data_IF_452260645825
#
_entry.id   IF_452260645825
#
_cell.length_a   1.000
_cell.length_b   1.000
_cell.length_c   1.000
_cell.angle_alpha   90.00
_cell.angle_beta   90.00
_cell.angle_gamma   90.00
#
_symmetry.space_group_name_H-M   'P 1'
#
loop_
_entity.id
_entity.type
_entity.pdbx_description
1 polymer ?
#
# COMPACT_ATOMS: atom_id res chain seq x y z
N UNK A 1 -55.10 -16.27 -3.30
CA UNK A 1 -54.62 -15.77 -4.29
C UNK A 1 -55.22 -14.20 -4.06
N UNK A 2 -53.85 -13.46 -3.58
CA UNK A 2 -53.72 -12.19 -3.83
C UNK A 2 -52.38 -11.98 -4.68
N UNK A 3 -52.72 -11.47 -5.80
CA UNK A 3 -51.38 -11.28 -6.76
C UNK A 3 -51.24 -10.01 -6.04
N UNK A 4 -49.74 -9.21 -6.03
CA UNK A 4 -48.86 -7.80 -5.76
C UNK A 4 -48.45 -7.74 -6.43
N UNK A 5 -49.02 -6.66 -7.55
CA UNK A 5 -47.96 -5.82 -8.92
C UNK A 5 -46.94 -5.34 -8.79
N UNK A 6 -45.80 -5.53 -8.86
CA UNK A 6 -44.53 -4.47 -9.26
C UNK A 6 -44.91 -3.78 -9.73
N UNK A 7 -44.63 -2.29 -9.47
CA UNK A 7 -44.28 -1.46 -10.57
C UNK A 7 -43.00 -0.74 -9.84
N UNK A 8 -42.33 -0.13 -11.38
CA UNK A 8 -41.15 -0.18 -11.40
C UNK A 8 -41.27 1.80 -11.44
N UNK A 9 -40.20 2.58 -11.08
CA UNK A 9 -40.09 3.93 -11.51
C UNK A 9 -38.73 3.87 -12.57
N UNK A 10 -39.13 3.89 -14.06
CA UNK A 10 -37.78 4.52 -14.42
C UNK A 10 -38.31 6.20 -14.75
N UNK A 11 -36.89 6.93 -14.72
CA UNK A 11 -36.83 8.21 -15.54
C UNK A 11 -36.03 8.42 -16.71
N UNK A 12 -37.19 8.01 -17.51
CA UNK A 12 -36.54 9.13 -19.14
C UNK A 12 -36.21 10.31 -18.67
N UNK A 13 -35.08 11.07 -18.97
CA UNK A 13 -35.01 11.52 -20.18
C UNK A 13 -33.82 12.42 -20.24
N UNK A 14 -32.62 12.48 -20.70
CA UNK A 14 -31.86 13.61 -21.30
C UNK A 14 -30.88 13.22 -22.76
N UNK A 15 -31.56 13.87 -23.86
CA UNK A 15 -31.16 13.43 -24.94
C UNK A 15 -29.71 14.53 -25.06
N UNK A 16 -28.79 14.39 -25.56
CA UNK A 16 -27.25 14.74 -25.64
C UNK A 16 -26.70 13.75 -26.50
N UNK A 17 -25.74 14.42 -27.26
CA UNK A 17 -25.20 13.53 -29.19
C UNK A 17 -24.30 12.62 -28.15
N UNK A 18 -23.83 11.58 -28.91
CA UNK A 18 -22.74 10.55 -28.41
C UNK A 18 -21.23 11.87 -28.77
N UNK A 19 -21.01 12.21 -27.94
CA UNK A 19 -19.73 12.36 -27.47
C UNK A 19 -18.73 11.46 -27.16
N UNK A 20 -17.71 11.46 -28.22
CA UNK A 20 -17.07 10.69 -27.95
C UNK A 20 -16.39 10.43 -26.41
N UNK A 21 -16.48 8.77 -26.13
CA UNK A 21 -15.84 8.37 -24.97
C UNK A 21 -14.37 8.47 -24.60
N UNK A 22 -13.63 9.57 -24.41
CA UNK A 22 -12.41 9.65 -24.12
C UNK A 22 -11.83 8.83 -23.16
N UNK A 23 -11.48 7.64 -23.30
CA UNK A 23 -11.14 6.55 -22.64
C UNK A 23 -9.44 6.91 -22.58
N UNK A 24 -9.47 7.88 -22.15
CA UNK A 24 -8.07 8.82 -21.55
C UNK A 24 -8.00 9.48 -20.23
N UNK A 25 -8.85 8.66 -19.33
CA UNK A 25 -7.94 9.30 -17.58
C UNK A 25 -8.69 8.39 -16.99
N UNK A 26 -7.91 7.28 -16.71
CA UNK A 26 -8.09 6.55 -15.56
C UNK A 26 -7.05 6.07 -15.23
N UNK A 27 -6.25 7.54 -15.21
CA UNK A 27 -5.00 7.61 -14.55
C UNK A 27 -5.72 7.00 -12.53
N UNK A 28 -5.26 6.28 -11.73
CA UNK A 28 -5.08 6.33 -10.47
C UNK A 28 -4.98 7.67 -10.07
N UNK A 29 -5.97 8.79 -9.80
CA UNK A 29 -5.72 10.19 -9.58
C UNK A 29 -5.67 10.11 -8.23
N UNK A 30 -4.56 10.42 -7.17
CA UNK A 30 -4.33 9.93 -5.97
C UNK A 30 -5.25 11.87 -5.39
N UNK A 31 -6.83 11.61 -5.66
CA UNK A 31 -7.37 12.63 -5.31
C UNK A 31 -7.41 12.45 -3.60
N UNK A 32 -6.44 12.66 -2.94
CA UNK A 32 -6.01 13.29 -1.63
C UNK A 32 -6.42 14.70 -1.45
N UNK A 33 -7.03 14.49 -0.03
CA UNK A 33 -7.01 16.07 0.67
C UNK A 33 -5.20 16.22 1.07
N UNK A 34 -5.11 17.45 1.20
CA UNK A 34 -4.32 18.21 1.68
C UNK A 34 -3.75 17.31 2.86
N UNK A 35 -4.82 16.87 4.32
CA UNK A 35 -4.88 16.69 5.21
C UNK A 35 -4.07 15.09 5.16
N UNK A 36 -4.70 14.11 4.01
CA UNK A 36 -4.61 12.97 4.00
C UNK A 36 -3.63 12.64 3.37
N UNK A 37 -2.67 13.35 2.42
CA UNK A 37 -1.55 13.85 2.05
C UNK A 37 -0.10 14.10 3.16
N UNK A 38 -0.70 14.46 3.78
CA UNK A 38 0.33 14.73 5.12
C UNK A 38 0.28 13.84 5.70
N UNK A 39 -0.66 13.44 6.44
CA UNK A 39 -0.49 12.26 7.15
C UNK A 39 0.27 10.89 6.41
N UNK A 40 -0.07 10.83 5.30
CA UNK A 40 0.65 9.42 4.92
C UNK A 40 2.10 9.80 4.93
N UNK A 41 1.98 11.04 3.88
CA UNK A 41 4.00 11.13 4.16
C UNK A 41 4.53 11.04 5.65
N UNK A 42 3.54 11.32 6.75
CA UNK A 42 4.47 11.56 8.08
C UNK A 42 4.00 9.86 8.46
N UNK A 43 3.28 9.49 8.23
CA UNK A 43 3.55 7.93 8.29
C UNK A 43 4.61 7.17 8.07
N UNK A 44 4.65 7.29 6.37
CA UNK A 44 5.91 6.63 5.38
C UNK A 44 7.61 7.17 6.22
N UNK A 45 7.49 8.38 6.14
CA UNK A 45 8.18 8.54 7.31
C UNK A 45 8.95 8.49 8.25
N UNK A 46 7.61 7.82 9.88
CA UNK A 46 7.89 7.14 9.91
C UNK A 46 8.45 5.51 10.11
N UNK A 47 7.92 4.50 9.27
CA UNK A 47 8.24 3.60 8.90
C UNK A 47 9.61 3.75 7.88
N UNK A 48 9.73 4.34 6.94
CA UNK A 48 11.10 3.96 6.59
C UNK A 48 12.41 4.39 7.26
N UNK A 49 12.31 5.74 8.28
CA UNK A 49 13.39 5.48 9.14
C UNK A 49 13.75 4.62 10.26
N UNK A 50 12.34 3.85 10.31
CA UNK A 50 12.44 2.79 11.47
C UNK A 50 13.44 3.28 12.87
N UNK A 51 13.00 4.33 13.41
CA UNK A 51 13.63 4.61 14.99
C UNK A 51 13.18 4.00 15.90
N UNK A 52 14.09 3.56 16.05
CA UNK A 52 14.29 2.73 17.92
C UNK A 52 14.88 3.27 18.86
N UNK A 53 14.06 3.09 20.54
CA UNK A 53 15.14 3.13 21.46
C UNK A 53 16.82 3.02 21.45
N UNK A 54 17.28 3.76 22.20
CA UNK A 54 18.64 3.63 22.24
C UNK A 54 18.64 2.24 23.73
N UNK A 55 20.14 1.73 23.65
CA UNK A 55 19.95 0.63 24.75
C UNK A 55 19.92 1.56 25.83
N UNK A 56 20.66 2.27 26.56
CA UNK A 56 20.47 3.67 27.89
C UNK A 56 18.85 3.48 28.01
N UNK A 57 17.52 2.97 27.54
CA UNK A 57 16.28 3.09 27.92
C UNK A 57 16.33 1.97 28.37
N UNK A 58 16.49 0.97 28.74
CA UNK A 58 15.78 -0.20 29.00
C UNK A 58 16.60 -0.66 30.39
N UNK A 59 15.89 -0.56 31.54
CA UNK A 59 15.99 -1.41 32.78
C UNK A 59 15.25 -2.42 32.43
N UNK A 60 15.65 -3.71 32.18
CA UNK A 60 14.91 -5.09 32.18
C UNK A 60 14.39 -5.54 33.59
N UNK A 61 12.63 -5.33 33.57
CA UNK A 61 11.98 -6.41 34.85
C UNK A 61 12.36 -7.74 34.03
N UNK A 62 12.02 -8.35 35.51
CA UNK A 62 12.91 -9.69 34.65
C UNK A 62 11.20 -10.99 34.63
N UNK A 63 11.21 -11.15 33.18
CA UNK A 63 10.89 -12.29 32.80
C UNK A 63 10.87 -12.97 31.81
N UNK A 64 12.17 -13.30 31.23
CA UNK A 64 12.33 -13.66 30.31
C UNK A 64 12.20 -15.10 29.25
N UNK A 65 11.12 -14.63 28.36
CA UNK A 65 10.98 -15.40 27.03
C UNK A 65 12.28 -15.76 26.44
N UNK A 66 13.16 -16.18 26.16
CA UNK A 66 14.28 -16.81 25.13
C UNK A 66 13.48 -16.31 23.58
N UNK A 67 13.58 -15.17 23.37
CA UNK A 67 13.53 -15.01 22.28
C UNK A 67 14.96 -15.11 21.10
N UNK A 68 15.41 -15.46 19.75
CA UNK A 68 16.01 -15.86 19.35
C UNK A 68 16.72 -14.31 19.51
N UNK A 69 18.34 -14.28 19.37
CA UNK A 69 19.09 -13.17 19.26
C UNK A 69 18.52 -12.35 18.10
N UNK A 70 18.60 -13.12 16.73
CA UNK A 70 18.39 -12.74 15.57
C UNK A 70 16.70 -11.91 15.09
N UNK A 71 16.28 -12.24 15.76
CA UNK A 71 14.30 -11.80 15.92
C UNK A 71 14.22 -10.69 17.11
N UNK A 72 15.38 -10.34 17.72
CA UNK A 72 15.30 -9.77 18.93
C UNK A 72 15.81 -8.16 18.14
N UNK A 73 14.86 -7.02 18.93
CA UNK A 73 14.57 -5.65 18.05
C UNK A 73 14.40 -4.80 19.73
N UNK A 74 15.36 -3.48 19.58
CA UNK A 74 14.89 -2.49 20.21
C UNK A 74 13.28 -1.94 19.85
N UNK A 75 12.49 -1.68 21.38
CA UNK A 75 11.63 -1.19 20.69
C UNK A 75 11.49 0.24 19.89
N UNK A 76 10.14 0.27 18.89
CA UNK A 76 10.15 1.11 18.11
C UNK A 76 9.61 2.88 18.55
N UNK A 77 10.21 3.56 18.34
CA UNK A 77 9.82 5.21 18.41
C UNK A 77 9.10 6.00 18.12
N UNK A 78 7.44 5.34 17.81
CA UNK A 78 6.21 5.49 17.59
C UNK A 78 5.27 4.81 18.36
N UNK A 79 4.12 5.19 18.01
CA UNK A 79 2.97 4.69 18.21
C UNK A 79 3.02 2.83 17.66
N UNK A 80 2.39 2.41 17.84
CA UNK A 80 2.09 0.47 17.24
C UNK A 80 2.20 0.75 15.82
N UNK A 81 2.50 0.16 14.85
CA UNK A 81 2.26 0.40 13.16
C UNK A 81 0.97 0.67 12.68
N UNK A 82 -0.06 -0.14 13.28
CA UNK A 82 -1.51 -0.47 13.19
C UNK A 82 -2.30 0.99 13.06
N UNK A 83 -1.70 1.65 14.17
CA UNK A 83 -2.37 3.06 14.80
C UNK A 83 -2.11 4.16 14.22
N UNK A 84 -0.78 3.83 13.65
CA UNK A 84 -0.65 4.94 12.72
C UNK A 84 -1.15 4.40 10.90
N UNK A 85 -0.78 3.57 10.59
CA UNK A 85 -1.95 3.35 9.67
C UNK A 85 -3.20 3.61 9.80
N UNK A 86 -3.92 3.79 10.35
CA UNK A 86 -5.37 3.75 10.69
C UNK A 86 -5.16 5.91 10.45
N UNK A 87 -4.41 6.37 11.95
CA UNK A 87 -4.00 7.64 11.53
C UNK A 87 -3.65 8.42 9.87
N UNK A 88 -3.10 7.56 8.83
CA UNK A 88 -3.01 8.05 7.46
C UNK A 88 -4.39 6.96 6.58
N UNK A 89 -5.50 7.24 7.25
CA UNK A 89 -6.55 7.10 6.47
C UNK A 89 -6.34 5.60 5.52
N UNK A 90 -5.50 4.85 6.07
CA UNK A 90 -5.92 3.34 5.97
C UNK A 90 -5.65 2.75 4.59
N UNK A 91 -4.90 4.39 3.59
CA UNK A 91 -4.49 3.58 1.97
C UNK A 91 -3.61 2.38 1.81
N UNK A 92 -4.08 1.41 2.20
CA UNK A 92 -3.26 0.07 1.99
C UNK A 92 -2.31 -0.28 0.66
N UNK A 93 -2.79 0.26 -0.18
CA UNK A 93 -2.07 -0.13 -1.69
C UNK A 93 -1.11 1.43 -1.59
N UNK A 94 -1.75 2.44 -1.52
CA UNK A 94 -0.28 3.58 -1.37
C UNK A 94 0.60 3.37 -0.86
N UNK A 95 0.24 3.01 0.68
CA UNK A 95 1.60 2.50 1.67
C UNK A 95 2.55 1.54 1.29
N UNK A 96 1.78 0.17 0.50
CA UNK A 96 2.57 -0.89 0.09
C UNK A 96 3.53 -0.43 -1.23
N UNK A 97 3.19 0.62 -2.11
CA UNK A 97 3.08 1.06 -3.47
C UNK A 97 4.62 2.10 -2.79
N UNK A 98 4.05 2.89 -1.99
CA UNK A 98 5.20 4.14 -1.46
C UNK A 98 6.64 3.49 -1.01
N UNK A 99 6.26 2.12 0.26
CA UNK A 99 7.29 1.57 0.71
C UNK A 99 8.22 0.67 -0.69
N UNK A 100 7.80 0.05 -1.17
CA UNK A 100 7.85 -0.28 -2.61
C UNK A 100 9.04 0.46 -2.88
N UNK A 101 8.75 1.68 -3.81
CA UNK A 101 9.58 2.65 -4.25
C UNK A 101 10.88 3.03 -3.35
N UNK A 102 10.38 2.97 -2.46
CA UNK A 102 11.70 4.14 -1.24
C UNK A 102 12.19 2.95 -0.79
N UNK A 103 11.91 2.15 0.14
CA UNK A 103 12.39 1.59 1.05
C UNK A 103 13.90 0.92 1.01
N UNK A 104 14.63 0.58 -0.27
CA UNK A 104 15.92 0.80 -0.73
C UNK A 104 16.72 1.80 -0.30
N UNK A 105 15.99 3.06 -0.65
CA UNK A 105 16.87 4.41 -0.20
C UNK A 105 17.94 4.32 1.47
N UNK A 106 16.73 3.53 2.16
CA UNK A 106 16.89 3.22 3.55
C UNK A 106 17.29 1.61 4.40
N UNK A 107 17.77 1.23 3.39
CA UNK A 107 18.88 0.11 3.82
C UNK A 107 20.36 0.16 3.56
N UNK A 108 20.66 -0.37 4.31
CA UNK A 108 22.52 -0.61 4.03
C UNK A 108 22.89 -1.35 2.99
N UNK A 109 23.48 -0.96 2.26
CA UNK A 109 24.20 -1.58 1.15
C UNK A 109 24.99 -3.09 1.16
N UNK A 110 25.45 -3.33 2.43
CA UNK A 110 25.89 -4.17 2.85
C UNK A 110 25.04 -5.50 3.47
N UNK A 111 23.56 -4.81 3.79
CA UNK A 111 22.46 -5.29 4.48
C UNK A 111 21.39 -6.11 3.31
N UNK A 112 22.12 -7.67 2.41
CA UNK A 112 21.33 -8.01 1.44
C UNK A 112 20.60 -8.95 2.28
N UNK A 113 20.30 -9.92 3.22
CA UNK A 113 19.39 -10.23 4.05
C UNK A 113 18.49 -9.38 4.28
N UNK A 114 18.73 -8.04 4.90
CA UNK A 114 17.89 -7.47 5.06
C UNK A 114 16.86 -6.67 4.01
N UNK A 115 17.14 -6.62 3.13
CA UNK A 115 16.81 -6.46 1.89
C UNK A 115 15.79 -7.62 1.04
N UNK A 116 16.22 -9.06 1.45
CA UNK A 116 15.82 -9.97 1.03
C UNK A 116 14.32 -10.33 1.88
N UNK A 117 14.61 -9.76 3.06
CA UNK A 117 13.45 -10.21 4.01
C UNK A 117 12.64 -9.26 4.44
N UNK A 118 12.79 -7.46 3.59
CA UNK A 118 11.95 -6.73 3.60
C UNK A 118 11.04 -7.09 2.03
N UNK A 119 11.66 -7.20 0.89
CA UNK A 119 11.06 -7.73 -0.34
C UNK A 119 10.73 -8.87 -0.24
N UNK A 120 10.33 -9.88 0.64
CA UNK A 120 9.37 -10.92 1.01
C UNK A 120 8.66 -10.60 1.47
N UNK A 121 8.38 -10.00 2.27
CA UNK A 121 6.97 -9.10 3.01
C UNK A 121 6.21 -8.67 2.02
N UNK A 122 7.38 -7.31 1.64
CA UNK A 122 6.48 -6.61 0.32
C UNK A 122 5.50 -7.59 -0.92
N UNK A 123 6.93 -9.00 -1.30
CA UNK A 123 5.61 -9.67 -1.58
C UNK A 123 4.74 -10.15 -1.60
N UNK A 124 4.49 -10.69 -0.09
CA UNK A 124 3.55 -10.92 0.09
C UNK A 124 2.51 -10.35 0.54
N UNK A 125 2.86 -8.51 0.96
CA UNK A 125 1.97 -7.78 0.81
C UNK A 125 1.09 -7.35 -0.50
N UNK A 126 2.20 -7.70 -1.82
CA UNK A 126 1.66 -7.83 -3.07
C UNK A 126 0.37 -8.94 -2.91
N UNK A 127 0.75 -10.00 -3.09
CA UNK A 127 -0.42 -11.16 -3.23
C UNK A 127 -1.51 -10.89 -2.11
N UNK A 128 -1.85 -10.38 -1.35
CA UNK A 128 -2.74 -9.86 -0.64
C UNK A 128 -3.28 -9.00 -1.08
N UNK A 129 -2.94 -8.05 -1.84
CA UNK A 129 -3.71 -6.69 -2.81
C UNK A 129 -4.11 -7.13 -3.82
N UNK A 130 -3.09 -8.35 -4.81
CA UNK A 130 -3.35 -8.62 -5.74
C UNK A 130 -4.57 -9.81 -5.85
N UNK A 131 -5.00 -10.45 -4.57
CA UNK A 131 -6.08 -11.41 -4.81
C UNK A 131 -7.29 -10.68 -4.29
N UNK A 132 -6.99 -9.33 -3.50
CA UNK A 132 -8.52 -8.21 -3.99
C UNK A 132 -8.58 -7.83 -5.59
N UNK A 133 -7.67 -7.76 -5.87
CA UNK A 133 -8.25 -7.58 -7.76
C UNK A 133 -8.83 -8.63 -8.40
N UNK A 134 -9.09 -9.69 -7.55
CA UNK A 134 -9.37 -10.85 -8.48
C UNK A 134 -11.29 -11.05 -7.52
N UNK A 135 -11.11 -11.14 -6.58
CA UNK A 135 -12.33 -10.72 -6.00
C UNK A 135 -13.39 -9.80 -6.03
N UNK A 136 -13.02 -8.79 -7.05
CA UNK A 136 -13.64 -7.25 -6.68
C UNK A 136 -15.49 -7.97 -7.37
N UNK A 137 -15.67 -9.20 -7.24
CA UNK A 137 -16.71 -9.21 -7.55
C UNK A 137 -17.79 -9.78 -6.28
N UNK A 138 -17.63 -9.83 -5.23
CA UNK A 138 -18.59 -10.01 -3.93
C UNK A 138 -17.63 -9.41 -2.61
N UNK A 139 -18.44 -8.67 -2.07
CA UNK A 139 -18.89 -8.29 -0.59
C UNK A 139 -17.54 -7.28 0.26
N UNK A 140 -17.99 -6.06 0.51
CA UNK A 140 -17.27 -4.86 0.99
C UNK A 140 -16.67 -4.87 2.50
N UNK A 141 -16.84 -6.01 3.22
CA UNK A 141 -16.50 -5.62 4.60
C UNK A 141 -15.33 -6.86 4.68
N UNK A 142 -15.03 -8.12 4.14
CA UNK A 142 -13.88 -8.66 3.94
C UNK A 142 -12.84 -7.80 2.87
N UNK A 143 -13.04 -6.72 2.15
CA UNK A 143 -12.24 -6.30 1.35
C UNK A 143 -11.43 -5.23 1.94
N UNK A 144 -11.92 -4.68 3.18
CA UNK A 144 -11.17 -3.89 3.85
C UNK A 144 -10.04 -4.39 4.89
N UNK A 145 -10.43 -5.53 5.10
CA UNK A 145 -9.33 -6.50 6.62
C UNK A 145 -8.14 -7.00 5.31
N UNK A 146 -8.53 -7.30 4.70
CA UNK A 146 -7.12 -8.06 3.98
C UNK A 146 -6.85 -6.75 2.89
N UNK A 147 -7.31 -5.31 2.50
CA UNK A 147 -5.89 -4.60 2.23
C UNK A 147 -5.68 -3.97 3.59
N UNK A 148 -6.22 -3.74 4.86
CA UNK A 148 -5.78 -3.50 6.00
C UNK A 148 -4.77 -4.76 6.57
N UNK A 149 -4.59 -5.82 6.57
CA UNK A 149 -3.62 -6.76 6.35
C UNK A 149 -2.31 -6.41 5.63
N UNK A 150 -2.95 -6.50 4.15
CA UNK A 150 -2.09 -6.16 2.81
C UNK A 150 -0.77 -4.77 3.67
N UNK A 151 -1.35 -3.95 3.95
CA UNK A 151 -0.65 -2.90 4.64
C UNK A 151 0.38 -3.30 5.80
N UNK A 152 -0.16 -3.72 7.16
CA UNK A 152 0.69 -4.31 8.02
C UNK A 152 1.75 -5.05 7.75
N UNK A 153 1.25 -5.91 7.18
CA UNK A 153 2.05 -6.99 6.18
C UNK A 153 3.66 -5.84 5.82
N UNK A 154 3.31 -5.15 5.01
CA UNK A 154 4.08 -4.18 4.43
C UNK A 154 5.03 -3.51 5.60
N UNK A 155 4.31 -2.75 6.32
CA UNK A 155 4.86 -2.00 7.31
C UNK A 155 5.58 -2.65 8.14
N UNK A 156 4.94 -3.74 8.58
CA UNK A 156 5.98 -4.79 9.35
C UNK A 156 7.10 -5.49 9.01
N UNK A 157 7.58 -5.89 7.68
CA UNK A 157 7.95 -6.38 6.81
C UNK A 157 9.24 -5.08 6.79
N UNK A 158 9.10 -3.96 6.64
CA UNK A 158 10.01 -2.70 6.70
C UNK A 158 10.41 -2.58 7.55
N UNK A 159 9.97 -2.70 8.82
CA UNK A 159 10.49 -2.19 10.52
C UNK A 159 11.21 -3.45 10.71
N UNK A 160 10.65 -4.38 10.64
CA UNK A 160 11.21 -5.72 11.28
C UNK A 160 12.68 -6.11 10.18
N UNK A 161 12.13 -6.63 9.07
CA UNK A 161 13.30 -6.31 8.32
C UNK A 161 14.51 -5.86 8.08
N UNK A 162 14.44 -4.37 8.07
CA UNK A 162 15.57 -3.51 8.09
C UNK A 162 16.36 -3.65 9.58
N UNK A 163 16.75 -4.88 9.66
CA UNK A 163 17.49 -4.61 10.95
C UNK A 163 18.59 -3.88 11.11
N UNK A 164 19.42 -3.48 10.12
CA UNK A 164 20.59 -2.46 9.93
C UNK A 164 20.32 -1.95 9.55
N UNK A 165 19.35 -0.68 9.89
CA UNK A 165 18.99 1.11 9.26
C UNK A 165 19.98 1.85 8.79
N UNK A 166 19.73 2.18 7.64
CA UNK A 166 20.99 3.35 8.12
C UNK A 166 20.40 4.58 9.24
N UNK A 167 21.67 4.87 9.17
CA UNK A 167 21.99 6.51 10.36
C UNK A 167 20.77 7.70 9.68
N UNK A 168 20.07 8.03 10.24
CA UNK A 168 19.06 9.15 10.10
C UNK A 168 20.09 10.06 8.74
N UNK A 169 19.27 10.05 7.58
CA UNK A 169 20.17 11.05 6.71
C UNK A 169 18.69 11.64 6.04
N UNK A 170 18.05 12.68 5.05
CA UNK A 170 17.40 13.09 4.59
C UNK A 170 17.11 12.09 3.33
N UNK A 171 15.93 11.90 3.14
CA UNK A 171 15.48 11.48 1.94
C UNK A 171 14.52 11.90 1.63
N UNK A 172 14.22 12.10 0.17
CA UNK A 172 13.23 12.53 -0.99
C UNK A 172 12.21 11.22 -0.70
N UNK A 173 11.25 11.09 -0.58
CA UNK A 173 10.15 10.31 -1.06
C UNK A 173 9.54 10.53 -2.25
N UNK A 174 10.03 9.44 -3.35
CA UNK A 174 9.55 9.13 -4.91
C UNK A 174 8.02 8.74 -4.80
N UNK A 175 7.43 9.40 -5.31
CA UNK A 175 6.08 8.82 -6.19
C UNK A 175 6.38 7.19 -6.40
N UNK A 176 5.47 6.26 -6.31
CA UNK A 176 5.81 4.93 -6.93
C UNK A 176 5.28 4.94 -8.60
N UNK A 177 6.92 4.46 -9.17
CA UNK A 177 6.25 4.22 -10.99
C UNK A 177 5.57 3.36 -11.12
N UNK A 178 5.52 2.15 -10.03
CA UNK A 178 4.67 1.38 -10.65
C UNK A 178 3.16 1.22 -11.33
N UNK A 179 2.46 2.86 -11.02
CA UNK A 179 1.05 3.10 -11.43
C UNK A 179 1.21 3.45 -12.85
N UNK A 180 2.33 4.36 -13.23
CA UNK A 180 2.77 4.66 -14.55
C UNK A 180 2.63 3.44 -15.34
N UNK A 181 3.35 2.79 -14.96
CA UNK A 181 3.94 1.70 -15.98
C UNK A 181 2.87 0.52 -15.96
N UNK A 182 2.26 0.10 -15.07
CA UNK A 182 0.42 -0.44 -14.93
C UNK A 182 0.12 0.13 -16.01
N UNK A 183 -0.43 1.29 -16.02
CA UNK A 183 -1.25 2.40 -17.32
C UNK A 183 -0.66 1.98 -18.98
N UNK A 184 0.80 2.13 -18.51
CA UNK A 184 1.15 1.73 -20.09
C UNK A 184 1.09 0.79 -20.18
N UNK A 185 1.30 -0.09 -19.43
CA UNK A 185 1.27 -1.77 -19.76
C UNK A 185 -0.04 -2.25 -20.73
N UNK A 186 -1.42 -1.48 -19.80
CA UNK A 186 -2.59 -1.58 -19.99
C UNK A 186 -2.70 -1.43 -21.23
N UNK A 187 -2.20 0.22 -22.08
CA UNK A 187 -2.62 0.48 -23.22
C UNK A 187 -1.99 -0.30 -24.20
N UNK A 188 -1.19 -0.61 -24.00
CA UNK A 188 -0.27 -1.32 -25.40
C UNK A 188 -0.70 -2.71 -25.52
N UNK A 189 -1.55 -3.64 -24.08
CA UNK A 189 -2.36 -4.18 -24.49
C UNK A 189 -3.42 -4.31 -25.69
N UNK A 190 -3.53 -2.99 -25.34
CA UNK A 190 -5.20 -2.83 -25.98
C UNK A 190 -4.52 -2.61 -27.80
N UNK A 191 -3.67 -1.94 -27.60
CA UNK A 191 -2.97 -1.83 -28.93
C UNK A 191 -2.36 -3.00 -29.79
N UNK A 192 -1.80 -4.00 -28.85
CA UNK A 192 -1.37 -5.02 -29.44
C UNK A 192 -2.84 -6.14 -29.75
N UNK A 193 -3.67 -5.70 -29.23
CA UNK A 193 -5.29 -6.71 -29.52
C UNK A 193 -6.02 -6.16 -30.40
N UNK A 194 -5.83 -4.58 -30.76
CA UNK A 194 -6.52 -4.04 -32.51
C UNK A 194 -5.53 -4.23 -33.47
N UNK A 195 -4.99 -4.72 -34.08
CA UNK A 195 -3.83 -4.49 -34.88
C UNK A 195 -4.59 -3.56 -36.42
N UNK A 196 -6.01 -3.83 -36.30
CA UNK A 196 -6.55 -3.11 -37.68
C UNK A 196 -7.72 -2.27 -37.72
N UNK A 197 -7.23 -0.97 -37.32
CA UNK A 197 -8.16 0.41 -37.98
C UNK A 197 -7.45 1.09 -38.27
N UNK A 198 -6.55 1.15 -39.94
CA UNK A 198 -5.97 1.64 -40.72
C UNK A 198 -6.47 1.06 -42.43
N UNK A 199 -7.83 1.83 -42.56
CA UNK A 199 -8.31 1.65 -44.24
C UNK A 199 -8.17 3.39 -44.61
#
# INVERSE_FOLDING_TARGET
>A
MRSLSLSSPFPTLFNGKPDEVNIVDSGISLHFGRDETLSLFHALGKFLHNKRETENAMEFDGDEFFVRKELSRLPLKMEAPEKILCQAHGQARPIADFLHENVQDFLSDEAINDAWTVASYLGDADLLLATFRGMLARHNEVENVLQSAAASVAVRGVLFGNFHPLPPRWHAIRRPKLWQIEQSSLSNKVYLKCPFHIR
#
